data_IF_619780723019
#
_entry.id   IF_619780723019
#
_cell.length_a   1.000
_cell.length_b   1.000
_cell.length_c   1.000
_cell.angle_alpha   90.00
_cell.angle_beta   90.00
_cell.angle_gamma   90.00
#
_symmetry.space_group_name_H-M   'P 1'
#
loop_
_entity.id
_entity.type
_entity.pdbx_description
1 polymer ?
#
# COMPACT_ATOMS: atom_id res chain seq x y z
N UNK A 1 1.75 -24.12 18.53
CA UNK A 1 0.49 -23.86 18.87
C UNK A 1 -0.40 -24.54 18.31
N UNK A 2 -1.62 -25.57 18.60
CA UNK A 2 -2.60 -25.93 17.78
C UNK A 2 -3.80 -25.13 18.00
N UNK A 3 -4.29 -24.79 16.92
CA UNK A 3 -5.81 -24.12 17.03
C UNK A 3 -5.98 -23.77 15.31
N UNK A 4 -7.00 -23.51 14.87
CA UNK A 4 -7.34 -22.64 13.86
C UNK A 4 -6.83 -21.19 14.01
N UNK A 5 -6.02 -21.16 13.60
CA UNK A 5 -5.63 -19.37 12.87
C UNK A 5 -5.87 -18.86 11.43
N UNK A 6 -7.12 -17.51 12.17
CA UNK A 6 -7.70 -17.42 10.54
C UNK A 6 -7.22 -16.22 10.31
N UNK A 7 -6.52 -15.69 8.87
CA UNK A 7 -6.36 -15.02 8.66
C UNK A 7 -7.25 -13.98 7.47
N UNK A 8 -7.67 -12.92 7.48
CA UNK A 8 -8.21 -12.39 6.00
C UNK A 8 -8.12 -12.85 4.72
N UNK A 9 -6.71 -12.98 4.46
CA UNK A 9 -6.17 -13.35 2.81
C UNK A 9 -4.54 -13.93 3.37
N UNK A 10 -4.41 -14.52 2.02
CA UNK A 10 -3.00 -15.19 2.41
C UNK A 10 -1.78 -14.28 1.40
N UNK A 11 -0.82 -14.09 1.71
CA UNK A 11 -0.08 -13.67 1.41
C UNK A 11 -0.22 -11.34 0.82
N UNK A 12 -0.15 -11.83 -0.26
CA UNK A 12 -0.13 -10.12 -1.05
C UNK A 12 -1.34 -10.80 -1.86
N UNK A 13 -2.24 -11.34 -2.18
CA UNK A 13 -2.97 -11.54 -2.77
C UNK A 13 -3.66 -10.42 -3.30
N UNK A 14 -4.37 -9.59 -4.42
CA UNK A 14 -5.37 -8.64 -4.90
C UNK A 14 -6.91 -9.43 -4.47
N UNK A 15 -6.73 -10.70 -5.16
CA UNK A 15 -8.14 -11.73 -5.49
C UNK A 15 -8.65 -11.79 -3.83
N UNK A 16 -7.88 -12.30 -2.88
CA UNK A 16 -8.18 -12.32 -1.38
C UNK A 16 -8.76 -11.81 -0.85
N UNK A 17 -7.66 -10.17 -1.11
CA UNK A 17 -7.95 -9.13 -0.04
C UNK A 17 -9.86 -8.71 -0.94
N UNK A 18 -9.73 -8.88 -1.94
CA UNK A 18 -11.23 -8.07 -2.61
C UNK A 18 -12.28 -9.22 -1.96
N UNK A 19 -12.07 -10.56 -1.68
CA UNK A 19 -12.89 -11.68 -0.93
C UNK A 19 -12.90 -10.98 0.48
N UNK A 20 -12.29 -10.67 1.35
CA UNK A 20 -12.05 -10.42 2.42
C UNK A 20 -13.19 -8.87 2.75
N UNK A 21 -12.67 -7.78 1.19
CA UNK A 21 -13.57 -6.55 1.48
C UNK A 21 -15.03 -7.20 1.09
N UNK A 22 -15.22 -7.88 0.66
CA UNK A 22 -16.67 -7.99 0.37
C UNK A 22 -17.48 -8.25 1.40
N UNK A 23 -16.83 -9.75 1.94
CA UNK A 23 -17.59 -9.92 3.29
C UNK A 23 -17.40 -8.93 4.48
N UNK A 24 -16.45 -8.11 4.73
CA UNK A 24 -16.59 -7.37 5.28
C UNK A 24 -17.67 -5.66 4.70
N UNK A 25 -17.83 -5.55 3.72
CA UNK A 25 -19.29 -5.25 2.86
C UNK A 25 -20.36 -5.60 3.71
N UNK A 26 -20.55 -6.78 3.52
CA UNK A 26 -21.77 -7.55 3.58
C UNK A 26 -21.95 -7.54 5.17
N UNK A 27 -21.43 -7.71 5.64
CA UNK A 27 -21.44 -7.31 7.12
C UNK A 27 -21.53 -6.11 7.44
N UNK A 28 -21.01 -5.11 7.11
CA UNK A 28 -21.68 -3.26 7.27
C UNK A 28 -23.28 -3.36 6.74
N UNK A 29 -23.59 -3.96 5.30
CA UNK A 29 -24.97 -3.60 5.10
C UNK A 29 -25.94 -4.39 5.84
N UNK A 30 -25.28 -5.62 6.51
CA UNK A 30 -26.87 -6.63 7.45
C UNK A 30 -26.54 -5.57 9.02
N UNK A 31 -25.99 -5.18 9.40
CA UNK A 31 -24.98 -5.31 10.70
C UNK A 31 -25.35 -3.31 11.56
N UNK A 32 -24.90 -3.15 10.06
CA UNK A 32 -24.57 -1.46 10.51
C UNK A 32 -25.74 -0.34 10.94
N UNK A 33 -25.62 0.63 10.41
CA UNK A 33 -23.86 1.39 10.95
C UNK A 33 -22.91 1.03 11.38
N UNK A 34 -22.23 0.95 11.56
CA UNK A 34 -20.43 0.92 12.54
C UNK A 34 -20.14 2.26 12.11
N UNK A 35 -19.72 2.91 13.63
CA UNK A 35 -18.89 4.19 13.27
C UNK A 35 -18.09 4.57 13.26
N UNK A 36 -17.43 3.21 13.50
CA UNK A 36 -15.47 3.02 13.42
C UNK A 36 -14.95 1.74 13.10
N UNK A 37 -14.12 1.76 12.77
CA UNK A 37 -13.26 -0.09 12.90
C UNK A 37 -11.95 0.41 13.35
N UNK A 38 -11.58 -0.91 13.93
CA UNK A 38 -10.35 -1.16 14.59
C UNK A 38 -9.62 -2.30 14.10
N UNK A 39 -8.49 -2.27 13.77
CA UNK A 39 -7.79 -3.59 13.39
C UNK A 39 -6.25 -3.59 13.93
N UNK A 40 -6.38 -4.99 13.65
CA UNK A 40 -4.20 -4.72 13.82
C UNK A 40 -3.74 -6.07 12.86
N UNK A 41 -2.33 -5.48 12.71
CA UNK A 41 -1.58 -6.01 11.42
C UNK A 41 -2.32 -6.40 10.58
N UNK A 42 -2.75 -7.39 9.69
CA UNK A 42 -3.72 -7.55 8.73
C UNK A 42 -4.46 -6.65 8.51
N UNK A 43 -5.30 -7.48 10.07
CA UNK A 43 -6.53 -6.72 9.80
C UNK A 43 -6.91 -4.74 10.11
N UNK A 44 -5.38 -4.65 10.53
CA UNK A 44 -5.98 -3.13 10.10
C UNK A 44 -5.60 -2.60 8.85
N UNK A 45 -4.40 -3.43 7.83
CA UNK A 45 -4.02 -3.17 6.48
C UNK A 45 -5.02 -3.42 5.62
N UNK A 46 -6.42 -4.39 6.03
CA UNK A 46 -7.66 -4.38 5.40
C UNK A 46 -8.39 -3.23 5.31
N UNK A 47 -8.29 -2.70 7.09
CA UNK A 47 -9.51 -1.65 6.84
C UNK A 47 -8.44 -0.25 6.46
N UNK A 48 -7.72 -0.34 6.13
CA UNK A 48 -6.58 0.72 5.17
C UNK A 48 -7.00 0.31 4.04
N UNK A 49 -7.07 -0.59 3.93
CA UNK A 49 -7.45 -1.07 2.01
C UNK A 49 -8.66 -0.40 1.70
N UNK A 50 -9.96 -1.01 2.49
CA UNK A 50 -11.19 -0.40 2.36
C UNK A 50 -11.20 1.23 2.04
N UNK A 51 -11.12 1.49 3.08
CA UNK A 51 -10.98 3.21 3.08
C UNK A 51 -10.16 3.78 2.14
N UNK A 52 -9.35 3.24 1.83
CA UNK A 52 -8.53 3.83 0.64
C UNK A 52 -9.03 3.51 -1.20
N UNK A 53 -9.62 2.48 -1.01
CA UNK A 53 -10.24 1.81 -2.44
C UNK A 53 -11.55 2.64 -2.27
N UNK A 54 -12.33 2.80 -1.24
CA UNK A 54 -12.95 3.68 -1.59
C UNK A 54 -13.33 5.10 -1.57
N UNK A 55 -12.00 6.13 -1.27
CA UNK A 55 -11.30 7.14 -1.05
C UNK A 55 -11.17 7.27 -2.95
N UNK A 56 -10.58 6.16 -3.98
CA UNK A 56 -10.22 5.79 -4.98
C UNK A 56 -11.73 6.10 -6.33
N UNK A 57 -12.74 4.91 -6.11
CA UNK A 57 -13.93 4.14 -6.25
C UNK A 57 -14.90 5.66 -5.99
N UNK A 58 -15.07 5.97 -5.19
CA UNK A 58 -16.58 6.54 -4.39
C UNK A 58 -15.74 8.03 -3.79
N UNK A 59 -15.10 8.62 -4.76
CA UNK A 59 -15.32 9.72 -4.04
C UNK A 59 -16.04 11.05 -3.31
N UNK A 60 -17.28 10.65 -3.84
CA UNK A 60 -17.76 11.49 -3.62
C UNK A 60 -19.37 11.22 -2.76
N UNK A 61 -19.16 9.82 -2.09
CA UNK A 61 -20.11 9.07 -0.62
C UNK A 61 -19.05 9.04 -0.20
N UNK A 62 -20.06 9.17 1.03
CA UNK A 62 -19.34 8.77 2.15
C UNK A 62 -18.74 7.76 2.54
N UNK A 63 -17.45 8.21 3.45
CA UNK A 63 -16.42 6.13 4.00
C UNK A 63 -17.47 5.82 4.90
N UNK A 64 -17.31 4.14 4.53
CA UNK A 64 -18.53 3.07 5.44
C UNK A 64 -18.17 3.61 7.23
N UNK A 65 -16.72 3.91 7.48
CA UNK A 65 -16.67 4.24 8.78
C UNK A 65 -16.64 6.13 9.17
N UNK A 66 -16.75 6.48 10.54
CA UNK A 66 -16.48 8.01 10.63
C UNK A 66 -14.97 7.67 11.48
N UNK A 67 -14.28 7.13 11.83
CA UNK A 67 -13.32 6.44 12.35
C UNK A 67 -12.68 5.50 12.32
N UNK A 68 -11.19 5.64 12.36
CA UNK A 68 -10.58 4.26 12.61
C UNK A 68 -9.12 3.97 13.66
N UNK A 69 -9.12 2.66 14.01
CA UNK A 69 -8.17 2.69 14.84
C UNK A 69 -7.21 1.70 14.59
N UNK A 70 -5.91 1.86 14.20
CA UNK A 70 -4.92 0.54 13.58
C UNK A 70 -3.44 0.53 14.25
N UNK A 71 -3.66 -0.75 14.70
CA UNK A 71 -2.78 -1.17 15.93
C UNK A 71 -1.39 -2.11 14.59
N UNK A 72 -0.19 -1.42 14.76
CA UNK A 72 0.97 -2.29 13.98
C UNK A 72 0.39 -2.91 12.41
N UNK A 73 -0.06 -1.61 12.10
CA UNK A 73 -0.75 -2.02 10.58
C UNK A 73 0.81 -2.40 9.44
N UNK A 74 0.39 -3.58 8.78
CA UNK A 74 1.40 -3.80 7.70
C UNK A 74 1.35 -3.13 6.17
N UNK A 75 1.65 -3.64 5.33
CA UNK A 75 1.20 -3.47 3.53
C UNK A 75 -0.03 -3.64 3.77
N UNK A 76 -0.93 -2.52 3.04
CA UNK A 76 -2.17 -2.77 2.66
C UNK A 76 -2.20 -2.90 1.18
N UNK A 77 -2.92 -3.86 -0.07
CA UNK A 77 -2.76 -4.18 -0.78
C UNK A 77 -4.28 -3.94 -1.70
N UNK A 78 -4.21 -3.30 -2.66
CA UNK A 78 -5.51 -3.07 -3.68
C UNK A 78 -6.00 -4.60 -3.40
N UNK A 79 -7.65 -4.61 -4.00
CA UNK A 79 -8.39 -5.46 -4.21
C UNK A 79 -8.04 -5.53 -5.59
N UNK A 80 -7.86 -4.47 -6.64
CA UNK A 80 -7.84 -4.66 -7.46
C UNK A 80 -6.37 -5.16 -8.55
N UNK A 81 -6.57 -6.43 -8.96
CA UNK A 81 -5.20 -6.64 -9.46
C UNK A 81 -4.72 -5.56 -10.99
N UNK A 82 -5.38 -4.81 -11.09
CA UNK A 82 -5.49 -4.14 -12.13
C UNK A 82 -4.53 -2.44 -11.67
N UNK A 83 -4.41 -2.41 -10.51
CA UNK A 83 -4.18 -1.14 -9.90
C UNK A 83 -2.57 -0.32 -10.07
N UNK A 84 -2.61 0.48 -10.59
CA UNK A 84 -1.43 1.05 -10.50
C UNK A 84 -0.82 -0.08 -11.55
N UNK A 85 -1.31 -0.46 -12.58
CA UNK A 85 -0.44 -1.85 -13.43
C UNK A 85 0.32 -0.68 -14.37
N UNK A 86 0.06 0.49 -15.41
CA UNK A 86 1.10 0.97 -15.87
C UNK A 86 2.39 1.26 -15.13
N UNK A 87 2.13 1.82 -13.67
CA UNK A 87 3.13 2.22 -13.11
C UNK A 87 4.12 0.99 -12.76
N UNK A 88 3.66 -0.02 -12.52
CA UNK A 88 4.20 -1.64 -12.14
C UNK A 88 5.11 -1.44 -13.19
N UNK A 89 4.51 -1.33 -14.77
CA UNK A 89 5.29 -1.57 -15.88
C UNK A 89 6.26 -1.13 -16.05
N UNK A 90 6.31 -0.16 -15.71
CA UNK A 90 7.32 0.47 -15.89
C UNK A 90 8.77 0.81 -15.06
N UNK A 91 8.33 0.02 -13.84
CA UNK A 91 8.89 -0.21 -12.83
C UNK A 91 9.87 -1.67 -12.96
N UNK A 92 8.91 -2.35 -13.43
CA UNK A 92 9.05 -3.75 -13.72
C UNK A 92 10.48 -4.39 -14.15
N UNK A 93 10.89 -3.13 -14.92
CA UNK A 93 12.89 -3.45 -15.92
C UNK A 93 13.36 -3.35 -14.34
N UNK A 94 13.25 -2.89 -13.71
CA UNK A 94 14.12 -2.82 -12.92
C UNK A 94 14.06 -3.60 -11.82
N UNK A 95 12.96 -4.31 -11.97
CA UNK A 95 12.98 -5.89 -11.02
C UNK A 95 14.14 -6.89 -12.55
N UNK A 96 13.99 -6.56 -13.19
CA UNK A 96 14.58 -7.30 -14.36
C UNK A 96 16.35 -7.83 -14.43
N UNK A 97 16.69 -6.01 -13.70
CA UNK A 97 17.93 -5.61 -13.83
C UNK A 97 18.61 -6.22 -12.60
N UNK A 98 18.32 -6.66 -11.50
CA UNK A 98 18.82 -7.20 -9.68
C UNK A 98 17.98 -9.06 -10.05
N UNK A 99 17.36 -9.31 -10.47
CA UNK A 99 17.17 -10.68 -10.69
C UNK A 99 18.14 -11.55 -11.50
N UNK A 100 18.81 -11.05 -12.60
CA UNK A 100 19.89 -10.82 -13.17
C UNK A 100 21.21 -11.56 -12.53
N UNK A 101 21.34 -11.09 -11.33
CA UNK A 101 22.11 -11.71 -10.20
C UNK A 101 22.03 -12.67 -9.48
N UNK A 102 20.62 -13.25 -9.18
CA UNK A 102 20.21 -14.68 -8.54
C UNK A 102 19.14 -15.11 -9.79
N UNK A 103 20.43 -16.46 -10.02
CA UNK A 103 19.77 -16.95 -11.45
C UNK A 103 18.42 -17.91 -12.13
N UNK A 104 17.62 -17.75 -10.94
CA UNK A 104 16.39 -19.00 -10.81
C UNK A 104 15.42 -18.42 -11.38
N UNK A 105 14.97 -16.75 -11.92
CA UNK A 105 13.91 -16.37 -12.30
C UNK A 105 13.66 -15.84 -13.57
N UNK A 106 14.71 -15.95 -14.17
CA UNK A 106 14.97 -15.37 -15.44
C UNK A 106 14.00 -15.47 -16.83
N UNK A 107 13.68 -16.90 -16.78
CA UNK A 107 12.97 -17.23 -18.26
C UNK A 107 11.70 -16.90 -18.39
N UNK A 108 10.93 -16.55 -17.81
CA UNK A 108 9.09 -16.36 -18.00
C UNK A 108 8.46 -14.90 -18.05
N UNK A 109 10.07 -13.71 -17.84
CA UNK A 109 9.50 -12.65 -17.83
C UNK A 109 9.99 -12.02 -19.45
N UNK A 110 10.47 -12.25 -20.41
CA UNK A 110 11.12 -12.01 -22.00
C UNK A 110 10.04 -12.33 -22.90
N UNK A 111 9.57 -13.50 -22.46
CA UNK A 111 8.25 -13.95 -23.54
C UNK A 111 6.49 -13.26 -23.17
N UNK A 112 6.95 -12.21 -21.87
CA UNK A 112 5.71 -11.69 -21.56
C UNK A 112 5.40 -10.03 -22.09
N UNK A 113 7.11 -9.42 -22.23
CA UNK A 113 7.16 -8.16 -22.70
C UNK A 113 7.08 -8.56 -24.25
N UNK A 114 7.19 -9.71 -24.86
CA UNK A 114 6.97 -9.84 -26.45
C UNK A 114 5.37 -10.06 -26.94
N UNK A 115 5.02 -10.60 -25.62
CA UNK A 115 3.48 -10.50 -26.25
C UNK A 115 2.19 -9.62 -25.86
N UNK A 116 3.02 -8.76 -25.18
CA UNK A 116 1.97 -7.02 -25.08
C UNK A 116 2.72 -6.04 -25.98
N UNK A 117 3.44 -6.04 -26.50
CA UNK A 117 4.92 -5.65 -27.85
C UNK A 117 3.43 -6.30 -29.49
N UNK A 118 3.09 -6.80 -29.33
CA UNK A 118 1.97 -7.29 -30.56
C UNK A 118 1.14 -6.38 -31.04
N UNK A 119 0.55 -5.28 -30.00
CA UNK A 119 0.07 -4.04 -30.42
C UNK A 119 1.33 -3.03 -30.71
N UNK A 120 1.43 -2.69 -31.89
CA UNK A 120 2.49 -2.21 -32.44
C UNK A 120 2.60 -0.28 -32.20
N UNK A 121 3.63 0.79 -32.14
CA UNK A 121 4.04 2.21 -32.77
C UNK A 121 5.88 1.52 -32.22
N UNK A 122 6.20 1.66 -33.05
CA UNK A 122 7.88 1.68 -33.17
C UNK A 122 7.85 3.41 -33.31
N UNK A 123 8.93 3.52 -32.38
CA UNK A 123 9.78 4.82 -32.19
C UNK A 123 11.13 4.87 -32.11
N UNK A 124 11.71 5.18 -33.35
CA UNK A 124 12.74 5.29 -33.59
C UNK A 124 13.43 6.69 -32.96
N UNK A 125 14.40 6.54 -32.00
CA UNK A 125 15.44 7.27 -31.37
C UNK A 125 16.24 8.16 -32.27
N UNK A 126 16.20 8.58 -33.30
CA UNK A 126 17.48 9.53 -34.07
C UNK A 126 17.64 10.59 -32.98
N UNK A 127 18.86 10.44 -32.51
CA UNK A 127 19.93 11.92 -31.86
C UNK A 127 20.57 12.22 -32.93
N UNK A 128 20.56 13.70 -33.17
CA UNK A 128 21.47 14.21 -33.80
C UNK A 128 21.19 16.18 -33.16
N UNK A 129 22.36 16.67 -34.07
CA UNK A 129 23.30 17.61 -32.94
C UNK A 129 22.38 18.94 -32.74
N UNK A 130 22.95 19.62 -31.64
CA UNK A 130 23.29 20.86 -31.59
C UNK A 130 22.16 22.27 -32.19
N UNK A 131 22.15 23.19 -31.10
CA UNK A 131 22.59 24.73 -31.02
C UNK A 131 21.55 25.84 -31.68
N UNK A 132 20.40 26.73 -31.42
CA UNK A 132 20.63 28.28 -31.04
C UNK A 132 19.67 28.55 -30.68
N UNK A 133 19.69 29.67 -29.52
CA UNK A 133 19.08 30.74 -28.78
C UNK A 133 17.75 31.15 -29.92
N UNK A 134 16.86 31.66 -29.21
CA UNK A 134 15.72 32.79 -28.32
C UNK A 134 14.72 33.13 -28.18
N UNK A 135 14.29 33.62 -26.85
CA UNK A 135 13.12 34.19 -26.42
C UNK A 135 11.78 34.06 -26.23
N UNK A 136 10.86 34.40 -24.44
CA UNK A 136 9.55 34.05 -24.98
C UNK A 136 8.82 35.01 -24.66
N UNK A 137 7.03 34.75 -24.88
CA UNK A 137 6.71 35.19 -23.82
C UNK A 137 5.74 34.13 -23.00
N UNK A 138 4.97 34.82 -21.67
CA UNK A 138 4.28 34.16 -20.85
C UNK A 138 3.14 33.31 -20.59
N UNK A 139 2.73 32.21 -20.21
CA UNK A 139 1.40 32.37 -19.02
C UNK A 139 1.36 30.80 -18.75
N UNK A 140 0.44 30.68 -17.32
CA UNK A 140 0.04 29.85 -16.53
C UNK A 140 1.46 28.84 -15.83
N UNK A 141 1.32 29.68 -14.37
CA UNK A 141 2.26 28.41 -13.41
C UNK A 141 1.08 27.35 -13.16
N UNK A 142 1.28 26.59 -13.41
CA UNK A 142 0.92 25.26 -13.43
C UNK A 142 1.53 24.49 -12.52
N UNK A 143 1.18 24.00 -11.31
CA UNK A 143 2.22 23.35 -10.01
C UNK A 143 3.01 22.46 -10.48
N UNK A 144 4.14 21.79 -10.52
CA UNK A 144 5.16 21.63 -11.17
C UNK A 144 5.63 20.14 -10.01
N UNK A 145 4.28 20.01 -9.21
CA UNK A 145 4.58 19.37 -8.06
C UNK A 145 5.01 17.83 -8.18
N UNK A 146 4.14 17.13 -9.00
CA UNK A 146 4.43 16.11 -9.58
C UNK A 146 5.31 15.65 -10.60
N UNK A 147 5.81 16.18 -11.15
CA UNK A 147 7.35 15.95 -11.92
C UNK A 147 8.44 15.74 -11.37
N UNK A 148 8.33 16.50 -10.16
CA UNK A 148 9.73 16.19 -9.22
C UNK A 148 9.94 14.46 -8.81
N UNK A 149 8.57 14.14 -8.59
CA UNK A 149 8.95 12.95 -7.37
C UNK A 149 9.49 11.42 -7.93
N UNK A 150 10.07 11.41 -9.14
CA UNK A 150 10.45 10.08 -10.01
C UNK A 150 11.31 10.74 -11.04
N UNK A 151 12.55 11.89 -10.54
CA UNK A 151 13.53 11.93 -10.98
C UNK A 151 14.22 10.15 -11.23
N UNK A 152 14.72 10.00 -12.24
CA UNK A 152 15.42 8.34 -12.46
C UNK A 152 16.14 7.27 -11.38
N UNK A 153 16.68 8.17 -10.43
CA UNK A 153 16.97 7.68 -9.23
C UNK A 153 16.06 7.49 -8.05
N UNK A 154 15.13 8.37 -8.37
CA UNK A 154 14.38 8.01 -7.18
C UNK A 154 13.30 7.10 -7.55
N UNK A 155 13.13 6.70 -8.73
CA UNK A 155 12.31 5.55 -9.19
C UNK A 155 12.65 4.39 -8.82
N UNK A 156 14.51 4.24 -9.08
CA UNK A 156 15.33 3.25 -8.73
C UNK A 156 14.59 2.95 -6.60
N UNK A 157 14.80 3.99 -5.86
CA UNK A 157 14.86 3.69 -4.78
C UNK A 157 12.93 3.47 -4.69
N UNK A 158 12.71 3.86 -4.84
CA UNK A 158 11.15 3.30 -4.61
C UNK A 158 10.71 1.98 -5.04
N UNK A 159 10.97 1.47 -6.16
CA UNK A 159 10.98 0.04 -6.54
C UNK A 159 11.89 -0.54 -5.26
N UNK A 160 12.84 -0.57 -5.03
CA UNK A 160 13.38 -0.89 -4.15
C UNK A 160 12.99 -0.91 -2.55
N UNK A 161 12.59 0.04 -2.27
CA UNK A 161 11.52 0.26 -0.92
C UNK A 161 10.34 -0.82 -1.16
N UNK A 162 9.37 -0.65 -2.06
CA UNK A 162 8.17 -1.62 -2.16
C UNK A 162 8.86 -3.39 -2.03
N UNK A 163 10.20 -3.38 -2.78
CA UNK A 163 10.45 -4.65 -2.67
C UNK A 163 11.17 -5.52 -1.15
N UNK A 164 11.86 -4.46 -0.90
CA UNK A 164 12.25 -4.81 0.53
C UNK A 164 11.55 -4.69 1.40
N UNK A 165 10.10 -4.11 1.31
CA UNK A 165 8.76 -4.06 2.05
C UNK A 165 7.93 -5.45 2.21
N UNK A 166 8.03 -5.85 0.67
CA UNK A 166 7.04 -7.00 0.76
C UNK A 166 8.06 -8.17 0.34
N UNK A 167 9.16 -8.32 0.28
CA UNK A 167 9.99 -9.20 1.08
C UNK A 167 10.03 -9.30 2.47
N UNK A 168 10.36 -8.42 3.17
CA UNK A 168 9.93 -8.36 4.97
C UNK A 168 8.73 -8.79 5.59
N UNK A 169 8.06 -8.20 4.56
CA UNK A 169 6.51 -9.43 5.27
C UNK A 169 5.94 -10.67 4.59
N UNK A 170 6.82 -10.82 3.90
CA UNK A 170 6.73 -12.53 3.24
C UNK A 170 7.72 -13.43 4.23
N UNK A 171 8.73 -12.69 4.76
CA UNK A 171 10.23 -13.37 5.61
C UNK A 171 9.45 -13.84 6.76
N UNK A 172 8.64 -12.82 7.05
CA UNK A 172 7.98 -12.73 8.54
C UNK A 172 7.30 -13.85 8.44
N UNK A 173 6.18 -13.73 7.71
CA UNK A 173 5.22 -14.95 7.16
C UNK A 173 5.50 -16.12 7.23
N UNK A 174 6.75 -16.24 6.35
CA UNK A 174 7.16 -17.63 6.35
C UNK A 174 7.42 -18.86 7.34
N UNK A 175 7.45 -17.96 8.37
CA UNK A 175 7.18 -19.20 10.17
C UNK A 175 5.70 -19.64 9.69
N UNK A 176 4.81 -19.37 8.71
CA UNK A 176 3.22 -20.00 9.44
C UNK A 176 3.05 -19.79 7.51
N UNK A 177 3.41 -19.39 6.35
CA UNK A 177 2.84 -19.60 5.27
C UNK A 177 3.68 -19.89 3.92
N UNK A 178 3.84 -21.32 3.35
CA UNK A 178 4.43 -21.85 2.06
C UNK A 178 3.96 -20.69 1.14
N UNK A 179 2.04 -19.90 1.53
CA UNK A 179 1.55 -20.22 0.54
C UNK A 179 1.82 -18.43 -0.86
N UNK A 180 2.69 -17.96 0.58
CA UNK A 180 2.96 -16.10 -0.11
C UNK A 180 4.84 -16.59 -1.05
N UNK A 181 4.91 -17.50 -0.14
CA UNK A 181 6.55 -18.25 -1.36
C UNK A 181 5.86 -18.73 -2.39
N UNK A 182 5.07 -19.64 -2.51
CA UNK A 182 4.06 -19.99 -3.27
C UNK A 182 3.92 -19.22 -4.54
N UNK A 183 2.99 -18.26 -4.29
CA UNK A 183 2.55 -16.92 -4.75
C UNK A 183 3.34 -16.69 -5.73
N UNK A 184 4.52 -15.68 -5.12
CA UNK A 184 6.05 -15.40 -5.86
C UNK A 184 6.50 -15.97 -6.48
N UNK A 185 6.39 -17.55 -6.12
CA UNK A 185 7.57 -18.21 -7.24
C UNK A 185 6.14 -18.98 -8.67
N UNK A 186 5.03 -19.51 -8.02
CA UNK A 186 3.95 -19.78 -9.22
C UNK A 186 3.30 -18.56 -10.17
N UNK A 187 3.23 -17.46 -9.92
CA UNK A 187 2.69 -16.78 -10.35
C UNK A 187 3.51 -15.38 -11.07
N UNK A 188 4.67 -15.76 -11.26
CA UNK A 188 5.66 -14.44 -11.60
C UNK A 188 5.05 -13.84 -12.98
N UNK A 189 5.01 -12.71 -13.00
CA UNK A 189 4.34 -11.75 -13.79
C UNK A 189 3.76 -10.35 -13.14
N UNK A 190 2.98 -9.93 -13.97
CA UNK A 190 2.14 -8.20 -14.03
C UNK A 190 1.06 -8.85 -13.10
N UNK A 191 0.53 -9.95 -12.96
CA UNK A 191 -0.39 -10.83 -11.80
C UNK A 191 -0.48 -10.91 -10.63
N UNK A 192 1.07 -11.63 -10.42
CA UNK A 192 1.53 -11.33 -9.62
C UNK A 192 1.81 -10.59 -8.40
N UNK A 193 2.25 -9.54 -9.28
CA UNK A 193 2.90 -8.73 -8.56
C UNK A 193 2.26 -7.85 -7.04
N UNK A 194 2.34 -8.14 -5.94
CA UNK A 194 1.68 -7.17 -4.85
C UNK A 194 0.90 -5.74 -5.62
N UNK A 195 0.14 -5.42 -5.56
CA UNK A 195 -0.82 -3.96 -5.72
C UNK A 195 -0.89 -3.12 -4.48
N UNK A 196 0.39 -3.26 -4.07
CA UNK A 196 0.56 -1.83 -2.97
C UNK A 196 0.41 -0.85 -2.64
N UNK A 197 -0.86 -0.09 -1.83
CA UNK A 197 -1.01 1.41 -1.44
C UNK A 197 0.20 1.92 -1.13
N UNK A 198 0.80 2.64 -2.13
CA UNK A 198 2.26 4.07 -1.46
C UNK A 198 2.15 5.39 -1.78
N UNK A 199 2.63 5.79 -0.76
CA UNK A 199 1.68 7.23 -0.54
C UNK A 199 2.99 8.31 -1.67
N UNK A 200 3.65 7.80 -2.18
CA UNK A 200 4.86 8.37 -2.97
C UNK A 200 4.08 8.50 -4.12
N UNK A 201 3.14 7.19 -5.16
CA UNK A 201 2.66 7.03 -6.39
C UNK A 201 1.17 6.84 -6.19
N UNK A 202 0.21 6.89 -4.96
CA UNK A 202 -1.10 7.03 -4.96
C UNK A 202 -1.39 8.99 -4.10
N UNK A 203 -2.34 8.98 -4.66
CA UNK A 203 -2.16 11.18 -4.45
C UNK A 203 -3.64 11.27 -3.46
N UNK A 204 -4.77 10.00 -3.14
CA UNK A 204 -5.84 9.68 -2.21
C UNK A 204 -5.55 9.36 -0.94
N UNK A 205 -6.23 10.47 -0.59
CA UNK A 205 -6.04 9.95 1.46
C UNK A 205 -7.36 9.75 2.00
N UNK A 206 -7.00 9.02 3.07
CA UNK A 206 -8.15 8.53 3.67
C UNK A 206 -8.74 9.61 4.76
N UNK A 207 -9.77 10.58 4.45
CA UNK A 207 -10.53 11.46 4.69
C UNK A 207 -11.03 11.60 6.33
N UNK A 208 -11.41 10.49 6.48
CA UNK A 208 -11.92 10.24 7.97
C UNK A 208 -10.36 9.95 9.13
N UNK A 209 -10.90 10.73 10.72
CA UNK A 209 -10.01 10.73 12.02
C UNK A 209 -9.29 9.29 12.25
N UNK A 210 -8.12 9.11 11.80
CA UNK A 210 -7.39 7.83 12.24
C UNK A 210 -6.52 8.14 13.43
N UNK A 211 -6.07 6.94 13.58
CA UNK A 211 -5.28 7.26 15.07
C UNK A 211 -4.04 5.65 14.37
N UNK A 212 -2.62 5.72 14.24
CA UNK A 212 -1.89 4.85 14.15
C UNK A 212 -1.13 4.56 15.50
N UNK A 213 -1.19 3.02 16.01
CA UNK A 213 -0.58 2.53 16.86
C UNK A 213 0.69 1.43 16.45
N UNK A 214 1.67 2.08 17.21
CA UNK A 214 3.40 1.64 16.61
C UNK A 214 3.90 1.42 17.33
N UNK A 215 4.85 0.14 17.40
CA UNK A 215 5.65 -0.40 18.40
C UNK A 215 6.99 -0.07 18.32
N UNK A 216 7.27 0.62 19.33
CA UNK A 216 9.10 1.20 18.78
C UNK A 216 10.44 0.08 18.14
N UNK A 217 9.86 -1.08 18.86
CA UNK A 217 10.67 -2.37 18.31
C UNK A 217 9.90 -2.73 17.12
N UNK A 218 9.00 -2.44 16.96
CA UNK A 218 8.51 -3.47 15.49
C UNK A 218 8.78 -3.53 14.46
N UNK A 219 9.85 -5.23 14.04
CA UNK A 219 10.10 -4.92 12.76
C UNK A 219 9.65 -4.24 11.21
N UNK A 220 8.04 -4.27 11.93
CA UNK A 220 7.84 -3.95 10.41
C UNK A 220 6.79 -2.28 10.90
N UNK A 221 7.28 -1.74 11.17
CA UNK A 221 7.40 -0.35 11.91
C UNK A 221 7.16 0.87 10.63
N UNK A 222 8.80 0.31 10.45
CA UNK A 222 8.32 1.08 8.34
C UNK A 222 6.90 0.86 7.48
N UNK A 223 6.37 -0.41 7.83
CA UNK A 223 5.18 -0.48 6.41
C UNK A 223 3.89 0.15 7.61
N UNK A 224 3.95 0.56 9.01
CA UNK A 224 3.06 1.48 9.75
C UNK A 224 3.01 2.30 9.26
N UNK A 225 4.18 3.62 9.46
CA UNK A 225 4.84 4.73 9.22
C UNK A 225 4.34 4.51 7.76
N UNK A 226 4.64 4.17 6.90
CA UNK A 226 4.03 3.99 5.74
C UNK A 226 2.41 4.35 5.33
N UNK A 227 1.86 3.06 6.03
CA UNK A 227 0.57 3.57 6.20
C UNK A 227 -0.08 4.74 6.06
N UNK A 228 0.08 5.03 7.98
CA UNK A 228 0.03 6.67 8.41
C UNK A 228 -0.10 7.53 6.98
N UNK A 229 0.99 7.72 6.37
CA UNK A 229 0.91 8.62 5.11
C UNK A 229 -0.04 8.43 4.38
N UNK A 230 -0.67 7.08 3.95
CA UNK A 230 -1.70 6.98 3.08
C UNK A 230 -3.48 7.91 3.71
N UNK A 231 -2.79 8.54 5.38
CA UNK A 231 -4.69 9.23 5.93
C UNK A 231 -3.92 11.05 5.55
N UNK A 232 -4.81 11.31 5.51
CA UNK A 232 -4.85 12.94 5.69
C UNK A 232 -4.03 13.33 6.90
N UNK A 233 -3.01 14.06 7.04
CA UNK A 233 -2.50 14.38 8.24
C UNK A 233 -3.13 15.09 8.75
N UNK A 234 -4.13 16.36 8.47
CA UNK A 234 -5.49 16.77 9.26
C UNK A 234 -5.79 15.69 10.41
N UNK A 235 -6.54 14.82 10.04
CA UNK A 235 -6.99 14.01 10.83
C UNK A 235 -6.31 12.53 11.39
N UNK A 236 -5.16 12.52 11.52
CA UNK A 236 -4.44 11.31 11.55
C UNK A 236 -3.54 12.18 12.98
N UNK A 237 -3.00 10.61 13.74
CA UNK A 237 -2.50 10.68 14.83
C UNK A 237 -1.31 9.51 15.17
N UNK A 238 -0.17 9.61 15.57
CA UNK A 238 0.43 8.38 15.61
C UNK A 238 0.59 8.50 17.19
N UNK A 239 0.64 7.18 17.78
CA UNK A 239 0.94 6.80 18.72
C UNK A 239 2.10 5.99 19.27
N UNK A 240 2.77 6.22 19.49
CA UNK A 240 3.94 5.17 19.60
C UNK A 240 4.42 4.60 21.27
N UNK A 241 4.58 2.93 20.93
CA UNK A 241 4.27 2.25 22.74
C UNK A 241 5.42 1.52 22.20
N UNK A 242 6.01 1.26 23.89
CA UNK A 242 7.22 0.50 23.82
C UNK A 242 6.49 -1.00 23.84
N UNK A 243 6.84 -1.77 22.39
CA UNK A 243 7.22 -3.02 22.17
C UNK A 243 7.22 -3.16 20.72
N UNK A 244 7.48 -4.52 20.16
CA UNK A 244 7.47 -4.91 18.97
C UNK A 244 5.82 -5.09 18.49
N UNK A 245 5.60 -6.27 17.30
CA UNK A 245 4.22 -6.50 16.60
C UNK A 245 3.50 -7.33 17.23
N UNK A 246 3.14 -6.26 18.44
CA UNK A 246 1.82 -6.36 18.97
C UNK A 246 0.89 -5.37 19.92
N UNK A 247 -0.56 -5.43 20.24
CA UNK A 247 -0.97 -4.66 21.00
C UNK A 247 -0.74 -4.01 22.59
N UNK A 248 -0.21 -2.89 22.77
CA UNK A 248 0.44 -2.35 23.60
C UNK A 248 -0.44 -2.99 25.01
N UNK A 249 0.11 -3.14 26.36
CA UNK A 249 -0.65 -3.31 27.42
C UNK A 249 0.03 -3.31 28.25
N UNK A 250 1.02 -2.23 28.20
CA UNK A 250 1.26 -1.42 29.39
C UNK A 250 0.77 -0.16 30.09
N UNK A 251 -0.09 -0.27 31.00
CA UNK A 251 -1.07 0.99 31.29
C UNK A 251 -0.18 2.75 30.82
N UNK A 252 0.94 2.57 30.61
CA UNK A 252 1.24 3.87 30.50
C UNK A 252 1.03 4.40 28.62
N UNK A 253 1.19 2.55 27.82
CA UNK A 253 0.96 3.26 26.72
C UNK A 253 -0.55 3.26 26.53
N UNK A 254 -1.44 2.87 26.93
CA UNK A 254 -2.60 2.24 26.88
C UNK A 254 -3.20 3.68 27.46
N UNK A 255 -3.08 4.26 28.25
CA UNK A 255 -3.19 5.77 28.70
C UNK A 255 -3.02 7.03 27.28
N UNK A 256 -1.64 6.41 26.76
CA UNK A 256 -1.59 7.61 25.35
C UNK A 256 -2.37 6.70 24.29
N UNK A 257 -2.70 5.90 24.01
CA UNK A 257 -4.07 5.45 23.54
C UNK A 257 -5.39 5.48 23.37
N UNK A 258 -5.70 5.95 24.51
CA UNK A 258 -6.89 5.76 24.75
C UNK A 258 -7.16 7.50 24.46
N UNK A 259 -6.39 8.33 24.91
CA UNK A 259 -6.16 9.78 24.59
C UNK A 259 -6.83 9.92 22.95
N UNK A 260 -5.70 9.10 22.29
CA UNK A 260 -5.78 9.18 20.47
C UNK A 260 -7.21 8.73 20.15
N UNK A 261 -8.13 7.70 20.89
CA UNK A 261 -9.35 7.39 20.68
C UNK A 261 -9.89 8.40 20.72
N UNK A 262 -10.18 8.65 21.93
CA UNK A 262 -11.14 9.60 22.42
C UNK A 262 -10.86 11.09 21.71
N UNK A 263 -9.87 11.32 20.97
CA UNK A 263 -9.54 12.38 20.07
C UNK A 263 -10.41 11.92 18.82
N UNK A 264 -10.06 11.14 18.15
CA UNK A 264 -10.60 10.29 16.90
C UNK A 264 -12.12 10.16 17.33
N UNK A 265 -12.93 10.00 17.95
CA UNK A 265 -14.37 9.73 18.04
C UNK A 265 -14.69 11.39 18.06
N UNK A 266 -14.38 11.98 19.53
CA UNK A 266 -14.33 13.59 19.09
C UNK A 266 -14.36 14.12 17.68
N UNK A 267 -13.18 14.27 16.75
CA UNK A 267 -13.38 14.69 15.56
C UNK A 267 -14.43 14.11 14.69
N UNK A 268 -14.34 12.68 14.54
CA UNK A 268 -15.75 11.77 14.17
C UNK A 268 -17.02 13.02 14.60
N UNK A 269 -17.31 13.75 15.35
CA UNK A 269 -18.69 14.19 15.89
C UNK A 269 -19.34 13.12 16.64
N UNK A 270 -18.51 12.21 17.42
CA UNK A 270 -19.05 10.98 18.40
C UNK A 270 -19.26 11.88 19.97
N UNK A 271 -20.72 11.18 19.95
CA UNK A 271 -21.28 11.85 21.61
C UNK A 271 -20.58 11.20 22.28
#
# INVERSE_FOLDING_TARGET
MSGPFYNWYDGLSSSQVREAHELVTDVIEDEGPFDGVIGFSQGASLAISMLYHHEICHPNRPPPFRFAIFFCAVLSISPDAMFNSDVIRKYARYYHKQAKQNDDAVGTMEELAERVSGGGVSFQDDDDDKTTTAQKPSRLRTHHHRAMLLLPGQKAALVKELFALVRQLVDIGADHDQAAQTQWKTRGGLEGFPRVYHPLINTQRISIPTVHIIGRSDPLRRQSELQARLCSKSVTRIVEFEGAHKVPHKMNDLQGVLKAVEWAMRVAQMH
#
